data_IF_772218293433
#
_entry.id   IF_772218293433
#
_cell.length_a   1.000
_cell.length_b   1.000
_cell.length_c   1.000
_cell.angle_alpha   90.00
_cell.angle_beta   90.00
_cell.angle_gamma   90.00
#
_symmetry.space_group_name_H-M   'P 1'
#
loop_
_entity.id
_entity.type
_entity.pdbx_description
1 polymer ?
#
# COMPACT_ATOMS: atom_id res chain seq x y z
N UNK A 1 0.01 0.66 -17.03
CA UNK A 1 -0.48 1.79 -16.38
C UNK A 1 -0.74 1.44 -15.13
N UNK A 2 -1.61 0.82 -15.16
CA UNK A 2 -1.77 0.87 -13.59
C UNK A 2 -0.41 0.76 -12.40
N UNK A 3 0.28 -0.31 -12.72
CA UNK A 3 1.22 -0.55 -11.99
C UNK A 3 1.58 0.53 -11.71
N UNK A 4 2.04 1.45 -12.37
CA UNK A 4 2.86 3.07 -11.83
C UNK A 4 1.83 3.72 -11.10
N UNK A 5 0.62 3.91 -11.69
CA UNK A 5 -0.29 4.82 -10.82
C UNK A 5 -0.82 4.15 -9.69
N UNK A 6 -0.75 2.88 -8.87
CA UNK A 6 -0.65 2.40 -7.83
C UNK A 6 0.31 2.52 -7.42
N UNK A 7 1.81 2.51 -7.67
CA UNK A 7 3.26 2.76 -7.27
C UNK A 7 2.75 4.55 -6.84
N UNK A 8 2.26 5.19 -7.52
CA UNK A 8 2.48 7.22 -7.04
C UNK A 8 1.43 7.03 -5.86
N UNK A 9 0.19 6.39 -6.14
CA UNK A 9 -0.98 6.64 -5.32
C UNK A 9 -0.29 6.00 -3.84
N UNK A 10 0.33 4.97 -3.71
CA UNK A 10 0.69 4.03 -2.63
C UNK A 10 1.77 4.82 -1.57
N UNK A 11 2.04 6.07 -2.70
CA UNK A 11 3.35 7.02 -1.95
C UNK A 11 2.68 8.36 -1.30
N UNK A 12 1.35 8.68 -2.41
CA UNK A 12 1.12 9.84 -2.19
C UNK A 12 -0.01 9.95 -0.51
N UNK A 13 -0.41 8.43 -0.37
CA UNK A 13 -0.74 8.31 0.84
C UNK A 13 -0.54 8.12 2.32
N UNK A 14 1.01 8.47 1.76
CA UNK A 14 1.80 9.12 3.45
C UNK A 14 1.53 10.03 3.92
N UNK A 15 0.49 11.14 3.01
CA UNK A 15 0.43 12.49 3.61
C UNK A 15 -1.00 12.50 4.03
N UNK A 16 -1.25 12.83 4.88
CA UNK A 16 -2.59 12.92 5.77
C UNK A 16 -3.56 13.97 4.74
N UNK A 17 -2.96 14.90 4.23
CA UNK A 17 -3.41 16.19 3.49
C UNK A 17 -4.25 15.45 2.80
N UNK A 18 -3.50 13.95 1.49
CA UNK A 18 -4.16 13.19 0.23
C UNK A 18 -4.93 12.36 1.07
N UNK A 19 -4.71 12.12 2.06
CA UNK A 19 -5.48 10.59 2.61
C UNK A 19 -7.20 11.00 2.65
N UNK A 20 -7.41 12.21 3.12
CA UNK A 20 -8.92 12.29 2.76
C UNK A 20 -9.25 12.66 1.25
N UNK A 21 -8.97 12.88 0.78
CA UNK A 21 -9.18 12.83 -1.45
C UNK A 21 -8.70 11.87 -1.84
N UNK A 22 -7.94 10.67 -1.24
CA UNK A 22 -8.17 9.20 -1.56
C UNK A 22 -9.19 8.54 -0.90
N UNK A 23 -9.88 8.71 0.32
CA UNK A 23 -10.72 7.99 1.04
C UNK A 23 -11.98 8.96 0.47
N UNK A 24 -12.24 9.80 -0.65
CA UNK A 24 -13.29 10.92 -1.16
C UNK A 24 -13.71 9.93 -2.52
N UNK A 25 -12.27 9.10 -3.02
CA UNK A 25 -12.32 8.70 -4.53
C UNK A 25 -12.36 7.06 -4.70
N UNK A 26 -12.71 6.59 -6.04
CA UNK A 26 -12.57 5.55 -6.19
C UNK A 26 -11.11 4.73 -5.63
N UNK A 27 -10.32 5.20 -5.33
CA UNK A 27 -8.89 4.59 -4.61
C UNK A 27 -9.25 3.20 -3.80
N UNK A 28 -9.78 3.80 -2.98
CA UNK A 28 -9.99 2.12 -2.55
C UNK A 28 -10.67 0.76 -3.20
N UNK A 29 -11.81 0.99 -4.06
CA UNK A 29 -11.87 0.09 -5.00
C UNK A 29 -10.90 -0.25 -5.90
N UNK A 30 -10.19 0.70 -6.81
CA UNK A 30 -9.40 0.29 -7.49
C UNK A 30 -7.73 -1.15 -6.65
N UNK A 31 -7.40 -0.43 -5.49
CA UNK A 31 -6.67 -0.98 -4.49
C UNK A 31 -7.09 -2.17 -4.46
N UNK A 32 -8.14 -2.47 -4.29
CA UNK A 32 -8.94 -3.97 -3.99
C UNK A 32 -8.91 -4.93 -5.31
N UNK A 33 -8.76 -4.23 -6.43
CA UNK A 33 -9.08 -4.67 -7.63
C UNK A 33 -7.67 -4.99 -7.80
N UNK A 34 -6.60 -4.64 -7.85
CA UNK A 34 -5.06 -4.62 -7.98
C UNK A 34 -4.53 -5.62 -6.81
N UNK A 35 -5.42 -6.53 -5.98
CA UNK A 35 -4.94 -7.38 -5.33
C UNK A 35 -4.93 -8.53 -5.94
N UNK A 36 -5.99 -9.07 -7.05
CA UNK A 36 -5.67 -9.71 -7.89
C UNK A 36 -5.03 -9.43 -9.40
N UNK A 37 -4.04 -8.74 -9.08
CA UNK A 37 -3.35 -8.74 -10.48
C UNK A 37 -1.99 -9.61 -10.16
N UNK A 38 -1.21 -9.87 -11.42
CA UNK A 38 -0.44 -11.19 -11.53
C UNK A 38 0.76 -10.50 -11.54
N UNK A 39 1.20 -9.67 -10.93
CA UNK A 39 1.92 -8.34 -10.88
C UNK A 39 2.68 -8.20 -9.31
N UNK A 40 3.17 -8.80 -8.60
CA UNK A 40 3.53 -8.76 -7.29
C UNK A 40 3.62 -7.31 -6.28
N UNK A 41 4.69 -6.62 -7.39
CA UNK A 41 5.04 -5.11 -7.12
C UNK A 41 3.15 -4.54 -7.30
N UNK A 42 2.65 -4.70 -7.87
CA UNK A 42 1.28 -3.77 -8.12
C UNK A 42 0.43 -4.17 -6.36
N UNK A 43 0.69 -5.60 -6.05
CA UNK A 43 -0.12 -6.05 -5.27
C UNK A 43 0.60 -5.71 -4.04
N UNK A 44 1.73 -5.73 -3.74
CA UNK A 44 2.43 -4.78 -2.58
C UNK A 44 2.36 -3.74 -2.62
N UNK A 45 1.64 -2.78 -3.69
CA UNK A 45 1.69 -1.83 -3.67
C UNK A 45 -0.01 -1.32 -2.92
N UNK A 46 -0.63 -1.69 -3.29
CA UNK A 46 -2.16 -1.82 -3.01
C UNK A 46 -2.61 -2.31 -1.73
N UNK A 47 -1.32 -3.84 -1.40
CA UNK A 47 -2.00 -4.10 0.68
C UNK A 47 -1.13 -2.73 0.90
N UNK A 48 -0.57 -2.02 0.50
CA UNK A 48 0.05 -1.03 1.91
C UNK A 48 -0.35 0.61 1.66
N UNK A 49 -1.21 0.55 0.49
CA UNK A 49 -2.08 1.68 -0.01
C UNK A 49 -3.26 1.09 0.58
N UNK A 50 -4.02 0.62 0.88
CA UNK A 50 -4.79 -0.03 1.77
C UNK A 50 -4.53 0.11 3.14
N UNK A 51 -3.09 -0.47 3.78
CA UNK A 51 -3.10 -0.19 5.28
C UNK A 51 -2.97 1.35 5.66
N UNK A 52 -2.54 2.16 5.08
CA UNK A 52 -2.89 3.82 5.35
C UNK A 52 -3.84 4.22 5.09
N UNK A 53 -4.51 4.18 4.53
CA UNK A 53 -6.10 4.39 4.33
C UNK A 53 -6.88 3.46 5.47
N UNK A 54 -6.86 2.68 5.97
CA UNK A 54 -7.21 2.51 7.45
C UNK A 54 -7.48 3.11 8.30
N UNK A 55 -8.86 4.09 8.08
CA UNK A 55 -9.53 4.90 8.80
C UNK A 55 -10.73 3.81 9.66
N UNK A 56 -11.22 4.74 10.70
CA UNK A 56 -12.51 3.95 11.24
C UNK A 56 -13.32 3.90 10.23
N UNK A 57 -13.30 5.19 9.90
CA UNK A 57 -14.51 5.00 8.36
C UNK A 57 -14.07 3.92 7.36
N UNK A 58 -13.25 4.09 7.01
CA UNK A 58 -12.95 3.26 6.01
C UNK A 58 -12.59 1.64 5.81
N UNK A 59 -12.32 1.15 7.10
CA UNK A 59 -12.26 0.04 7.96
C UNK A 59 -13.25 -0.87 7.42
N UNK A 60 -14.45 -0.55 7.24
CA UNK A 60 -15.31 -1.74 7.04
C UNK A 60 -15.07 -2.15 4.93
N UNK A 61 -15.05 -1.11 4.43
CA UNK A 61 -15.05 -1.35 3.25
C UNK A 61 -13.43 -1.80 2.74
N UNK A 62 -12.77 -1.61 3.66
CA UNK A 62 -11.17 -2.49 3.24
C UNK A 62 -11.24 -4.10 3.90
N UNK A 63 -11.76 -3.74 5.30
CA UNK A 63 -11.36 -5.27 6.10
C UNK A 63 -13.12 -6.12 5.62
N UNK A 64 -13.27 -6.27 4.51
CA UNK A 64 -14.53 -7.17 3.97
C UNK A 64 -13.59 -8.25 3.61
N UNK A 65 -14.56 -9.38 2.96
CA UNK A 65 -14.50 -11.06 3.51
C UNK A 65 -13.79 -11.23 2.33
N UNK A 66 -13.54 -10.79 1.21
CA UNK A 66 -12.97 -10.95 -0.01
C UNK A 66 -11.19 -10.16 0.73
N UNK A 67 -11.17 -9.65 0.66
CA UNK A 67 -9.97 -8.58 1.38
C UNK A 67 -9.25 -9.47 2.11
N UNK A 68 -9.83 -9.81 3.23
CA UNK A 68 -9.43 -11.11 4.52
C UNK A 68 -8.98 -12.01 3.69
N UNK A 69 -9.81 -13.18 2.84
CA UNK A 69 -9.30 -14.30 2.22
C UNK A 69 -8.28 -14.44 1.18
N UNK A 70 -7.83 -13.20 0.51
CA UNK A 70 -6.90 -13.15 -0.06
C UNK A 70 -5.29 -12.51 0.65
N UNK A 71 -5.58 -11.78 1.58
CA UNK A 71 -4.85 -11.76 2.46
C UNK A 71 -3.90 -13.44 3.35
N UNK A 72 -4.86 -13.76 3.85
CA UNK A 72 -5.00 -15.53 4.34
C UNK A 72 -4.36 -15.76 3.25
N UNK A 73 -4.56 -15.88 1.94
CA UNK A 73 -3.50 -16.63 0.74
C UNK A 73 -2.23 -16.18 0.66
N UNK A 74 -2.34 -14.42 0.58
CA UNK A 74 -0.72 -14.05 0.87
C UNK A 74 0.34 -14.42 2.09
N UNK A 75 -0.17 -14.23 2.95
CA UNK A 75 0.06 -14.72 3.82
C UNK A 75 1.02 -16.31 4.05
N UNK A 76 0.23 -17.37 3.22
CA UNK A 76 1.42 -18.37 2.69
C UNK A 76 1.97 -18.38 1.12
N UNK A 77 2.01 -17.30 0.87
CA UNK A 77 3.41 -16.97 -0.70
C UNK A 77 4.45 -17.42 0.19
N UNK A 78 5.34 -17.74 -1.08
CA UNK A 78 6.75 -17.97 -1.06
C UNK A 78 7.41 -16.59 -1.07
N UNK A 79 6.89 -15.47 -1.42
CA UNK A 79 7.36 -14.52 -1.32
C UNK A 79 7.15 -13.85 -0.11
N UNK A 80 8.57 -13.57 0.38
CA UNK A 80 8.35 -13.04 2.00
C UNK A 80 7.49 -11.50 2.45
N UNK A 81 7.96 -10.82 1.27
CA UNK A 81 7.47 -9.32 0.96
C UNK A 81 5.91 -9.67 1.25
N UNK A 82 5.51 -10.63 0.36
CA UNK A 82 3.78 -10.21 0.38
C UNK A 82 3.52 -10.83 1.21
N UNK A 83 4.31 -12.43 1.54
CA UNK A 83 3.56 -12.62 2.80
C UNK A 83 3.69 -12.00 4.30
N UNK A 84 4.42 -11.07 4.60
CA UNK A 84 5.13 -10.48 5.66
C UNK A 84 3.76 -9.18 5.79
N UNK A 85 3.49 -8.30 4.33
CA UNK A 85 2.40 -7.31 4.44
C UNK A 85 1.37 -7.65 4.57
N UNK A 86 1.03 -9.15 4.50
CA UNK A 86 -0.14 -9.44 4.55
C UNK A 86 -0.92 -9.95 5.97
N UNK A 87 0.42 -10.77 6.19
CA UNK A 87 0.27 -10.77 7.94
C UNK A 87 0.16 -9.65 8.47
N UNK A 88 0.84 -8.54 8.28
CA UNK A 88 0.70 -7.01 9.25
C UNK A 88 -1.06 -6.93 8.80
N UNK A 89 -1.25 -6.76 7.82
CA UNK A 89 -2.54 -6.42 7.34
C UNK A 89 -3.52 -6.86 8.14
N UNK A 90 -3.62 -8.69 8.48
CA UNK A 90 -4.41 -9.07 8.69
C UNK A 90 -3.92 -8.88 10.63
N UNK A 91 -3.14 -8.89 11.27
CA UNK A 91 -3.37 -8.62 12.66
C UNK A 91 -3.36 -6.67 12.74
N UNK A 92 -3.40 -5.75 12.07
CA UNK A 92 -3.55 -4.63 11.93
C UNK A 92 -4.97 -4.43 12.20
N UNK A 93 -5.88 -5.14 11.42
CA UNK A 93 -7.07 -5.01 10.50
C UNK A 93 -8.51 -5.61 11.61
N UNK A 94 -8.34 -7.27 11.74
CA UNK A 94 -8.64 -8.09 12.62
C UNK A 94 -8.49 -8.33 14.21
N UNK A 95 -7.17 -7.87 14.33
CA UNK A 95 -6.24 -8.09 16.37
C UNK A 95 -5.75 -6.84 16.50
N UNK A 96 -7.17 -6.25 17.11
CA UNK A 96 -6.63 -4.80 18.04
C UNK A 96 -6.41 -4.71 19.46
N UNK A 97 -5.87 -6.32 19.16
CA UNK A 97 -5.50 -7.26 20.53
C UNK A 97 -3.91 -7.33 20.25
N UNK A 98 -2.97 -6.39 21.13
CA UNK A 98 -1.74 -6.81 21.02
C UNK A 98 -0.70 -7.21 20.25
N UNK A 99 0.25 -6.45 19.60
CA UNK A 99 1.66 -6.80 19.07
C UNK A 99 2.42 -5.99 18.96
N UNK A 100 3.16 -5.47 20.26
CA UNK A 100 4.03 -5.39 20.02
C UNK A 100 5.21 -6.17 19.83
N UNK A 101 5.60 -6.24 18.24
CA UNK A 101 6.91 -7.29 17.98
C UNK A 101 7.85 -5.85 17.68
N UNK A 102 8.92 -5.34 18.67
CA UNK A 102 9.46 -4.27 17.71
C UNK A 102 10.31 -4.62 16.52
N UNK A 103 10.54 -5.63 16.45
CA UNK A 103 10.94 -6.23 15.11
C UNK A 103 10.20 -6.15 13.69
N UNK A 104 8.86 -6.78 14.23
CA UNK A 104 8.41 -6.68 13.10
C UNK A 104 7.72 -4.83 12.62
N UNK A 105 7.43 -4.23 13.96
CA UNK A 105 7.61 -2.88 13.68
C UNK A 105 8.37 -2.29 12.87
N UNK A 106 9.89 -2.79 12.74
CA UNK A 106 11.17 -2.34 12.89
C UNK A 106 11.31 -2.53 10.77
N UNK A 107 10.70 -3.51 10.97
CA UNK A 107 9.95 -4.13 9.25
C UNK A 107 9.04 -3.24 9.02
N UNK A 108 7.60 -2.78 9.48
CA UNK A 108 7.07 -1.80 8.93
C UNK A 108 7.68 -0.42 8.51
N UNK A 109 8.25 -0.08 9.71
CA UNK A 109 9.72 1.11 9.71
C UNK A 109 10.55 1.22 8.16
N UNK A 110 11.42 0.30 8.24
CA UNK A 110 12.05 -0.02 6.67
C UNK A 110 11.10 -0.43 5.74
N UNK A 111 10.19 -1.05 5.70
CA UNK A 111 9.59 -1.02 4.38
C UNK A 111 8.57 0.24 4.02
N UNK A 112 8.40 1.15 4.95
CA UNK A 112 8.19 2.78 4.94
C UNK A 112 8.95 3.00 4.51
N UNK A 113 10.17 2.84 4.94
CA UNK A 113 11.71 4.10 5.25
C UNK A 113 12.00 4.05 3.89
N UNK A 114 12.09 2.75 3.31
CA UNK A 114 12.80 2.40 1.77
C UNK A 114 11.81 3.20 0.58
N UNK A 115 10.52 2.63 1.04
CA UNK A 115 9.30 3.04 0.08
C UNK A 115 9.85 4.61 0.10
N UNK A 116 9.53 5.67 1.01
CA UNK A 116 9.72 6.70 1.32
C UNK A 116 11.07 7.55 0.59
N UNK A 117 12.02 7.06 0.83
CA UNK A 117 13.48 6.77 -0.27
C UNK A 117 13.11 6.89 -1.57
N UNK A 118 12.74 5.23 -2.43
CA UNK A 118 11.96 5.73 -3.58
C UNK A 118 11.18 6.52 -4.19
N UNK A 119 10.22 6.45 -2.94
CA UNK A 119 9.51 7.98 -3.46
C UNK A 119 9.74 8.90 -3.66
N UNK A 120 10.45 9.45 -3.32
CA UNK A 120 11.62 10.80 -3.24
C UNK A 120 12.52 10.59 -4.46
N UNK A 121 13.35 9.85 -4.92
CA UNK A 121 13.78 9.03 -6.40
C UNK A 121 12.81 8.75 -7.31
N UNK A 122 11.33 8.20 -7.49
CA UNK A 122 10.74 8.12 -8.63
C UNK A 122 9.96 9.26 -8.68
N UNK A 123 9.54 10.31 -7.49
CA UNK A 123 9.00 11.63 -7.73
C UNK A 123 10.23 12.52 -8.48
N UNK A 124 11.06 12.42 -8.12
CA UNK A 124 12.19 13.22 -8.81
C UNK A 124 12.41 13.17 -10.28
N UNK A 125 12.60 11.52 -10.36
CA UNK A 125 12.44 10.83 -11.76
C UNK A 125 11.52 11.55 -12.53
N UNK A 126 10.32 11.42 -12.36
CA UNK A 126 8.64 11.89 -13.18
C UNK A 126 9.38 13.30 -13.14
N UNK A 127 9.69 13.72 -12.32
CA UNK A 127 9.66 15.54 -12.49
C UNK A 127 10.76 15.81 -13.44
N UNK A 128 12.29 15.08 -13.69
CA UNK A 128 13.05 15.40 -14.56
C UNK A 128 12.57 14.74 -15.84
N UNK A 129 11.11 14.05 -15.92
CA UNK A 129 11.14 13.36 -17.01
C UNK A 129 10.32 14.60 -17.76
N UNK A 130 9.23 15.69 -16.80
CA UNK A 130 8.50 16.63 -16.86
C UNK A 130 9.15 17.48 -16.92
N UNK A 131 10.36 18.36 -16.92
CA UNK A 131 11.02 19.37 -17.05
C UNK A 131 12.13 18.95 -18.37
N UNK A 132 12.44 17.86 -18.50
CA UNK A 132 12.98 18.01 -19.98
C UNK A 132 12.03 17.70 -21.15
N UNK A 133 10.37 17.51 -20.92
CA UNK A 133 9.47 17.87 -22.33
C UNK A 133 9.33 19.53 -22.01
N UNK A 134 9.79 20.54 -21.01
CA UNK A 134 9.74 21.64 -21.15
C UNK A 134 10.76 22.87 -21.67
N UNK A 135 11.86 21.78 -22.07
CA UNK A 135 12.83 22.24 -22.85
C UNK A 135 13.20 21.92 -24.42
N UNK A 136 11.66 21.96 -24.50
CA UNK A 136 11.52 21.93 -26.56
C UNK A 136 10.50 23.39 -27.29
#
# INVERSE_FOLDING_TARGET
MIEFAMGGICNCCLDETNQNFFLESDCLDIAIKCLKCTNEETVLSAITTLLYLITPVSRKVIVNRQVCDLMKQFQKSSNKRLSNLATIFLQRCLLHSKTTNLHKLLLLLSVLLLQHLVCQLVSLSCLLKSLRICEV
#
